data_IF_939785187969
#
_entry.id   IF_939785187969
#
_cell.length_a   1.000
_cell.length_b   1.000
_cell.length_c   1.000
_cell.angle_alpha   90.00
_cell.angle_beta   90.00
_cell.angle_gamma   90.00
#
_symmetry.space_group_name_H-M   'P 1'
#
loop_
_entity.id
_entity.type
_entity.pdbx_description
1 polymer ?
#
# COMPACT_ATOMS: atom_id res chain seq x y z
N UNK A 1 23.54 6.02 69.94
CA UNK A 1 23.53 7.69 70.30
C UNK A 1 22.39 7.79 69.42
N UNK A 2 20.71 7.76 69.35
CA UNK A 2 19.66 8.16 68.23
C UNK A 2 19.42 9.28 68.56
N UNK A 3 19.53 10.36 67.38
CA UNK A 3 19.13 12.10 67.33
C UNK A 3 17.55 11.72 66.69
N UNK A 4 17.21 11.98 68.04
CA UNK A 4 15.21 12.38 68.08
C UNK A 4 15.37 13.88 67.14
N UNK A 5 15.19 14.15 66.22
CA UNK A 5 14.96 15.46 65.52
C UNK A 5 13.58 15.85 66.21
N UNK A 6 13.40 16.88 67.06
CA UNK A 6 12.19 17.26 67.83
C UNK A 6 11.59 18.03 66.47
N UNK A 7 10.81 18.26 65.73
CA UNK A 7 9.89 18.83 65.00
C UNK A 7 9.07 19.77 65.76
N UNK A 8 9.22 21.00 65.63
CA UNK A 8 8.60 21.74 66.15
C UNK A 8 7.19 21.92 65.61
N UNK A 9 6.33 22.06 66.72
CA UNK A 9 4.33 21.02 66.55
C UNK A 9 4.25 22.98 65.51
N UNK A 10 4.03 23.72 65.50
CA UNK A 10 4.03 24.84 64.57
C UNK A 10 4.38 24.83 63.18
N UNK A 11 5.76 24.19 63.13
CA UNK A 11 6.48 23.41 61.46
C UNK A 11 5.82 22.67 61.56
N UNK A 12 5.27 21.43 62.20
CA UNK A 12 4.58 20.43 61.66
C UNK A 12 2.90 20.90 61.14
N UNK A 13 2.46 21.60 61.73
CA UNK A 13 1.28 22.31 61.39
C UNK A 13 1.44 23.10 60.33
N UNK A 14 2.00 23.79 60.14
CA UNK A 14 2.31 24.72 58.58
C UNK A 14 3.16 23.97 57.69
N UNK A 15 3.60 22.67 57.68
CA UNK A 15 3.91 21.74 56.65
C UNK A 15 2.87 21.05 56.06
N UNK A 16 1.65 20.19 57.25
CA UNK A 16 0.17 19.70 57.12
C UNK A 16 -0.29 20.30 56.25
N UNK A 17 -0.46 21.71 56.89
CA UNK A 17 -1.45 22.95 55.89
C UNK A 17 -1.06 23.65 54.41
N UNK A 18 0.19 23.11 54.33
CA UNK A 18 0.65 23.53 52.76
C UNK A 18 0.47 22.35 51.99
N UNK A 19 0.68 21.02 52.53
CA UNK A 19 0.46 19.62 51.89
C UNK A 19 -1.11 19.56 51.53
N UNK A 20 -2.00 19.88 52.57
CA UNK A 20 -3.04 19.78 52.19
C UNK A 20 -3.86 21.25 50.94
N UNK A 21 -3.32 22.00 51.21
CA UNK A 21 -3.32 23.49 50.38
C UNK A 21 -2.90 23.21 49.17
N UNK A 22 -1.90 22.02 48.97
CA UNK A 22 -1.73 21.66 47.55
C UNK A 22 -2.23 20.88 47.19
N UNK A 23 -2.63 19.74 48.27
CA UNK A 23 -3.43 18.82 47.43
C UNK A 23 -5.19 19.21 46.95
N UNK A 24 -5.42 20.34 47.57
CA UNK A 24 -6.77 21.17 47.55
C UNK A 24 -6.39 21.87 46.21
N UNK A 25 -5.81 22.23 45.50
CA UNK A 25 -5.19 22.93 44.59
C UNK A 25 -5.15 21.71 43.52
N UNK A 26 -4.66 20.63 43.56
CA UNK A 26 -4.50 19.40 42.67
C UNK A 26 -6.05 19.48 42.45
N UNK A 27 -6.55 18.79 43.52
CA UNK A 27 -8.06 18.67 43.15
C UNK A 27 -8.82 19.55 42.47
N UNK A 28 -8.64 20.64 43.12
CA UNK A 28 -9.61 22.20 41.93
C UNK A 28 -9.16 22.11 40.51
N UNK A 29 -7.50 21.94 40.34
CA UNK A 29 -7.12 21.54 39.03
C UNK A 29 -7.18 20.74 37.93
N UNK A 30 -7.82 19.69 39.30
CA UNK A 30 -8.20 18.48 38.36
C UNK A 30 -9.71 18.01 37.40
N UNK A 31 -10.39 18.95 38.60
CA UNK A 31 -11.94 19.02 38.34
C UNK A 31 -12.56 20.31 37.55
N UNK A 32 -11.55 21.56 37.25
CA UNK A 32 -11.43 22.41 36.28
C UNK A 32 -11.10 22.17 35.19
N UNK A 33 -10.58 20.96 34.99
CA UNK A 33 -9.47 20.43 33.66
C UNK A 33 -9.92 18.80 33.24
N UNK A 34 -10.78 18.49 33.48
CA UNK A 34 -10.88 17.19 33.28
C UNK A 34 -10.02 16.24 32.03
N UNK A 35 -9.34 15.43 32.29
CA UNK A 35 -9.00 14.63 31.10
C UNK A 35 -10.24 13.76 30.46
N UNK A 36 -10.07 13.98 29.37
CA UNK A 36 -11.67 13.01 28.51
C UNK A 36 -10.78 11.79 27.47
N UNK A 37 -11.53 11.63 27.12
CA UNK A 37 -11.09 10.31 25.70
C UNK A 37 -11.73 10.41 24.09
N UNK A 38 -10.98 10.48 23.50
CA UNK A 38 -12.09 10.85 21.91
C UNK A 38 -12.66 9.42 21.71
N UNK A 39 -14.22 9.57 21.68
CA UNK A 39 -15.06 8.69 20.43
C UNK A 39 -15.14 9.15 19.52
N UNK A 40 -15.87 8.33 18.77
CA UNK A 40 -16.09 8.06 17.70
C UNK A 40 -16.59 7.24 16.55
N UNK A 41 -17.58 7.15 15.47
CA UNK A 41 -17.97 5.93 15.17
C UNK A 41 -17.22 5.51 14.00
N UNK A 42 -15.94 6.17 13.88
CA UNK A 42 -14.66 5.50 13.16
C UNK A 42 -13.54 5.57 13.60
N UNK A 43 -12.34 5.34 13.18
CA UNK A 43 -11.26 5.56 14.02
C UNK A 43 -10.54 6.96 14.26
N UNK A 44 -11.12 7.77 13.52
CA UNK A 44 -10.34 8.66 13.59
C UNK A 44 -11.89 10.06 13.80
N UNK A 45 -11.74 11.12 14.63
CA UNK A 45 -12.20 12.30 15.04
C UNK A 45 -11.82 13.66 14.02
N UNK A 46 -12.59 14.09 13.35
CA UNK A 46 -12.63 14.90 12.48
C UNK A 46 -12.51 16.13 12.98
N UNK A 47 -11.84 17.27 13.29
CA UNK A 47 -12.44 18.66 13.79
C UNK A 47 -11.80 19.77 12.74
N UNK A 48 -12.43 20.61 12.88
CA UNK A 48 -12.24 21.82 12.01
C UNK A 48 -11.10 22.96 13.14
N UNK A 49 -9.96 23.72 12.52
CA UNK A 49 -9.53 24.44 13.21
C UNK A 49 -9.25 25.70 12.46
N UNK A 50 -9.56 26.99 12.74
CA UNK A 50 -9.91 27.88 12.20
C UNK A 50 -8.77 28.58 12.89
N UNK A 51 -7.73 29.36 11.84
CA UNK A 51 -6.94 30.57 12.24
C UNK A 51 -6.55 31.06 11.04
N UNK A 52 -6.18 32.49 11.10
CA UNK A 52 -5.97 33.51 10.22
C UNK A 52 -4.25 33.62 9.98
N UNK A 53 -4.15 33.52 8.35
CA UNK A 53 -2.89 33.60 8.33
C UNK A 53 -3.60 34.67 7.02
N UNK A 54 -2.47 35.63 7.03
CA UNK A 54 -2.20 36.75 6.32
C UNK A 54 -3.64 37.61 6.24
N UNK A 55 -4.25 37.45 7.34
CA UNK A 55 -5.67 38.60 7.07
C UNK A 55 -7.01 37.57 6.98
N UNK A 56 -6.44 36.31 6.34
CA UNK A 56 -7.73 35.27 5.59
C UNK A 56 -7.95 34.23 6.86
N UNK A 57 -9.04 34.22 6.95
CA UNK A 57 -9.34 32.72 7.79
C UNK A 57 -9.22 31.18 7.17
N UNK A 58 -8.38 30.42 7.48
CA UNK A 58 -8.25 29.08 6.84
C UNK A 58 -8.33 28.19 7.77
N UNK A 59 -9.73 27.19 7.07
CA UNK A 59 -10.00 26.29 8.43
C UNK A 59 -9.05 24.69 7.60
N UNK A 60 -8.22 24.34 8.67
CA UNK A 60 -7.41 23.39 8.77
C UNK A 60 -8.33 21.76 9.31
N UNK A 61 -8.21 21.05 8.52
CA UNK A 61 -9.14 19.68 9.23
C UNK A 61 -8.07 18.81 10.14
N UNK A 62 -8.17 18.77 11.14
CA UNK A 62 -7.17 18.04 12.29
C UNK A 62 -7.97 16.59 12.51
N UNK A 63 -7.00 15.45 12.19
CA UNK A 63 -7.70 14.39 12.62
C UNK A 63 -7.14 13.96 14.40
N UNK A 64 -8.13 13.23 15.14
CA UNK A 64 -7.70 12.85 16.21
C UNK A 64 -7.94 11.59 16.81
N UNK A 65 -7.43 10.40 16.59
CA UNK A 65 -7.50 9.08 16.96
C UNK A 65 -8.28 8.71 18.11
N UNK A 66 -9.88 7.71 17.47
CA UNK A 66 -10.50 7.52 18.80
C UNK A 66 -9.63 6.82 20.00
N UNK A 67 -9.94 7.41 21.62
CA UNK A 67 -9.18 6.64 22.22
C UNK A 67 -8.00 7.58 22.80
N UNK A 68 -8.13 8.66 22.54
CA UNK A 68 -6.57 9.92 22.70
C UNK A 68 -6.75 10.40 23.63
N UNK A 69 -6.32 10.43 24.78
CA UNK A 69 -6.46 11.23 25.99
C UNK A 69 -6.44 12.49 25.75
N UNK A 70 -7.19 13.69 26.17
CA UNK A 70 -7.51 15.10 25.57
C UNK A 70 -7.61 15.98 27.36
N UNK A 71 -7.05 17.12 27.32
CA UNK A 71 -7.72 17.94 28.14
C UNK A 71 -8.60 18.65 28.01
N UNK A 72 -9.94 18.80 29.29
CA UNK A 72 -10.39 19.95 28.64
C UNK A 72 -10.65 21.28 29.06
N UNK A 73 -10.01 22.26 28.12
CA UNK A 73 -9.51 23.56 28.74
C UNK A 73 -11.10 24.36 28.84
N UNK A 74 -12.32 24.06 28.02
CA UNK A 74 -13.33 24.35 28.42
C UNK A 74 -14.88 23.72 28.23
N UNK A 75 -15.35 23.90 29.24
CA UNK A 75 -16.79 22.98 28.91
C UNK A 75 -17.92 23.53 28.65
N UNK A 76 -18.91 23.85 27.44
CA UNK A 76 -19.98 24.39 26.96
C UNK A 76 -21.05 23.50 27.30
N UNK A 77 -22.45 23.52 26.84
CA UNK A 77 -23.54 22.89 26.81
C UNK A 77 -23.66 21.86 25.87
N UNK A 78 -23.08 22.08 24.66
CA UNK A 78 -23.28 20.59 23.74
C UNK A 78 -21.65 20.74 23.41
N UNK A 79 -20.58 21.33 23.63
CA UNK A 79 -19.30 21.20 23.13
C UNK A 79 -18.33 21.76 24.19
N UNK A 80 -17.25 21.24 24.18
CA UNK A 80 -16.02 21.79 24.67
C UNK A 80 -14.89 22.21 24.05
N UNK A 81 -14.20 22.87 24.76
CA UNK A 81 -13.02 22.94 24.24
C UNK A 81 -11.75 22.34 24.64
N UNK A 82 -11.31 21.61 23.88
CA UNK A 82 -10.24 20.21 24.31
C UNK A 82 -8.35 20.92 23.73
N UNK A 83 -7.48 20.80 24.64
CA UNK A 83 -6.11 21.05 24.28
C UNK A 83 -5.96 19.73 23.08
N UNK A 84 -5.26 19.75 22.13
CA UNK A 84 -4.54 18.58 21.76
C UNK A 84 -3.32 19.12 20.67
N UNK A 85 -2.51 18.59 21.18
CA UNK A 85 -0.84 18.85 19.98
C UNK A 85 -0.82 20.24 20.30
N UNK A 86 -1.02 20.96 21.76
CA UNK A 86 -1.20 22.53 21.23
C UNK A 86 -2.14 23.55 21.27
N UNK A 87 -2.92 22.83 20.31
CA UNK A 87 -3.88 23.37 19.92
C UNK A 87 -5.12 23.08 20.52
N UNK A 88 -5.94 24.61 20.66
CA UNK A 88 -7.19 24.44 21.31
C UNK A 88 -8.32 24.12 20.03
N UNK A 89 -9.40 23.15 20.35
CA UNK A 89 -10.22 22.85 19.20
C UNK A 89 -11.72 22.31 19.69
N UNK A 90 -12.40 22.62 19.07
CA UNK A 90 -13.77 22.83 20.04
C UNK A 90 -14.22 21.51 19.08
N UNK A 91 -14.94 20.27 20.34
CA UNK A 91 -15.42 18.98 19.83
C UNK A 91 -17.02 19.21 20.82
N UNK A 92 -17.88 18.31 20.13
CA UNK A 92 -18.59 17.67 20.52
C UNK A 92 -18.52 17.15 21.63
N UNK A 93 -19.98 17.69 23.15
CA UNK A 93 -19.77 16.92 24.31
C UNK A 93 -19.73 14.77 24.05
N UNK A 94 -20.51 14.54 22.83
CA UNK A 94 -20.91 13.28 22.44
C UNK A 94 -19.69 12.92 22.32
N UNK A 95 -17.91 13.66 21.45
CA UNK A 95 -17.13 13.02 21.04
C UNK A 95 -16.22 12.90 22.16
N UNK A 96 -16.46 13.11 23.59
CA UNK A 96 -16.10 12.66 24.67
C UNK A 96 -16.68 11.84 25.69
N UNK A 97 -15.48 10.76 26.07
CA UNK A 97 -15.83 9.94 27.14
C UNK A 97 -14.97 9.82 28.34
N UNK A 98 -15.33 9.14 29.18
CA UNK A 98 -15.16 9.65 30.95
C UNK A 98 -14.11 8.45 30.61
N UNK A 99 -13.66 7.35 30.32
CA UNK A 99 -12.83 6.48 30.12
C UNK A 99 -12.25 6.10 29.18
N UNK A 100 -10.76 5.66 29.02
CA UNK A 100 -10.40 4.88 27.65
C UNK A 100 -11.58 3.94 27.01
N UNK A 101 -11.49 2.81 28.30
CA UNK A 101 -12.69 1.85 28.11
C UNK A 101 -14.00 1.95 27.27
N UNK A 102 -14.12 3.06 27.53
CA UNK A 102 -15.62 3.69 26.63
C UNK A 102 -16.03 4.49 25.77
N UNK A 103 -14.44 4.89 25.33
CA UNK A 103 -14.15 5.38 24.22
C UNK A 103 -13.97 4.83 22.93
N UNK A 104 -13.28 3.62 23.53
CA UNK A 104 -13.14 2.49 22.11
C UNK A 104 -14.16 1.66 22.37
N UNK A 105 -14.75 1.58 23.19
CA UNK A 105 -16.25 0.27 23.34
C UNK A 105 -16.50 0.23 21.83
N UNK A 106 -17.31 -1.04 21.78
CA UNK A 106 -18.37 -1.23 20.60
C UNK A 106 -19.04 -2.62 20.83
N UNK A 107 -19.93 -2.63 20.67
CA UNK A 107 -20.94 -4.27 21.20
C UNK A 107 -20.66 -5.09 19.65
N UNK A 108 -20.70 -4.37 18.43
CA UNK A 108 -20.57 -5.20 17.21
C UNK A 108 -19.65 -4.78 16.40
N UNK A 109 -18.90 -4.93 15.44
CA UNK A 109 -18.68 -4.74 14.12
C UNK A 109 -18.76 -6.00 12.88
N UNK A 110 -18.79 -5.43 11.66
CA UNK A 110 -19.09 -5.91 11.05
C UNK A 110 -18.33 -6.01 9.73
N UNK A 111 -18.13 -7.20 9.14
CA UNK A 111 -16.77 -7.48 8.14
C UNK A 111 -16.94 -7.35 7.24
N UNK A 112 -15.73 -6.70 6.34
CA UNK A 112 -16.11 -6.21 4.78
C UNK A 112 -15.69 -6.62 3.72
N UNK A 113 -15.33 -8.37 4.55
CA UNK A 113 -15.36 -9.54 3.00
C UNK A 113 -15.16 -11.01 4.03
N UNK A 114 -15.22 -11.89 3.38
CA UNK A 114 -15.39 -13.32 3.75
C UNK A 114 -13.77 -13.51 4.96
N UNK A 115 -13.78 -13.73 6.09
CA UNK A 115 -13.11 -13.80 7.13
C UNK A 115 -12.99 -15.05 8.07
N UNK A 116 -11.93 -16.00 7.90
CA UNK A 116 -12.09 -16.86 8.57
C UNK A 116 -11.60 -16.58 10.52
N UNK A 117 -11.85 -16.73 11.48
CA UNK A 117 -11.51 -16.11 12.41
C UNK A 117 -10.52 -17.21 13.25
N UNK A 118 -10.00 -16.29 13.63
CA UNK A 118 -8.79 -17.33 14.70
C UNK A 118 -9.09 -17.27 15.89
N UNK A 119 -8.11 -18.75 16.71
CA UNK A 119 -7.92 -19.36 17.64
C UNK A 119 -7.30 -18.53 18.63
N UNK A 120 -6.60 -17.57 18.23
CA UNK A 120 -5.41 -16.53 19.03
C UNK A 120 -4.87 -15.39 18.23
N UNK A 121 -4.29 -14.33 18.70
CA UNK A 121 -4.07 -13.02 18.39
C UNK A 121 -3.02 -13.75 17.20
N UNK A 122 -2.98 -13.10 15.85
CA UNK A 122 -2.33 -13.48 15.54
C UNK A 122 -2.07 -15.16 14.89
N UNK A 123 -2.34 -15.91 15.12
CA UNK A 123 -2.34 -17.70 15.02
C UNK A 123 -2.83 -18.03 14.31
N UNK A 124 -3.09 -19.29 14.40
CA UNK A 124 -3.99 -20.42 13.70
C UNK A 124 -5.05 -19.46 13.00
N UNK A 125 -5.64 -20.10 12.07
CA UNK A 125 -7.17 -19.58 11.19
C UNK A 125 -7.87 -21.05 12.00
N UNK A 126 -9.18 -20.68 12.22
CA UNK A 126 -10.25 -21.68 12.83
C UNK A 126 -11.22 -22.04 11.04
N UNK A 127 -11.78 -22.76 11.69
CA UNK A 127 -12.55 -23.21 10.35
C UNK A 127 -14.26 -22.57 10.35
N UNK A 128 -14.07 -21.24 11.70
CA UNK A 128 -14.80 -20.51 11.65
C UNK A 128 -14.67 -19.33 10.75
N UNK A 129 -16.12 -19.24 10.28
CA UNK A 129 -15.95 -18.15 8.85
C UNK A 129 -17.50 -17.02 9.26
N UNK A 130 -16.71 -15.94 8.89
CA UNK A 130 -17.60 -14.66 8.80
C UNK A 130 -17.74 -14.26 7.68
N UNK A 131 -18.80 -13.93 7.02
CA UNK A 131 -19.37 -13.40 5.69
C UNK A 131 -19.24 -11.88 5.72
N UNK A 132 -18.98 -11.23 4.53
CA UNK A 132 -19.28 -9.95 4.64
C UNK A 132 -20.46 -9.28 4.70
N UNK A 133 -20.35 -7.96 5.39
CA UNK A 133 -21.84 -7.78 6.35
C UNK A 133 -22.37 -8.50 6.84
N UNK A 134 -22.00 -9.37 7.65
CA UNK A 134 -21.84 -9.97 9.22
C UNK A 134 -21.88 -9.41 10.34
N UNK A 135 -23.35 -9.34 10.93
CA UNK A 135 -22.55 -8.34 12.32
C UNK A 135 -21.94 -9.81 13.47
N UNK A 136 -20.72 -9.11 14.08
CA UNK A 136 -20.25 -9.86 14.93
C UNK A 136 -20.04 -9.15 15.97
N UNK A 137 -20.27 -10.29 17.50
CA UNK A 137 -20.36 -9.11 18.81
C UNK A 137 -19.14 -9.01 19.04
N UNK A 138 -18.72 -8.22 19.57
CA UNK A 138 -17.61 -7.68 20.24
C UNK A 138 -17.75 -8.38 21.93
N UNK A 139 -16.86 -9.11 22.47
CA UNK A 139 -16.68 -9.47 24.04
C UNK A 139 -15.63 -8.77 24.30
N UNK A 140 -14.87 -8.48 24.07
CA UNK A 140 -13.91 -7.37 24.56
C UNK A 140 -12.53 -6.86 23.35
N UNK A 141 -12.01 -5.39 23.69
CA UNK A 141 -10.52 -4.86 23.15
C UNK A 141 -9.84 -4.89 24.54
N UNK A 142 -8.88 -5.44 24.12
CA UNK A 142 -7.62 -5.52 24.48
C UNK A 142 -6.67 -3.86 24.45
N UNK A 143 -6.51 -2.83 25.19
CA UNK A 143 -6.08 -1.69 25.15
C UNK A 143 -4.58 -2.05 24.32
N UNK A 144 -3.91 -2.76 24.30
CA UNK A 144 -2.29 -3.36 23.63
C UNK A 144 -2.97 -3.70 21.68
N UNK A 145 -3.90 -3.83 21.88
CA UNK A 145 -4.55 -3.88 20.73
C UNK A 145 -5.13 -2.44 20.08
N UNK A 146 -4.72 -1.44 20.81
CA UNK A 146 -5.39 -0.32 20.43
C UNK A 146 -4.15 0.47 19.39
N UNK A 147 -4.35 1.00 18.76
CA UNK A 147 -2.99 2.23 17.78
C UNK A 147 -3.33 3.54 18.36
N UNK A 148 -2.15 4.10 19.28
CA UNK A 148 -2.34 6.13 19.17
C UNK A 148 -2.59 6.80 18.22
N UNK A 149 -1.93 6.42 17.14
CA UNK A 149 -2.08 7.29 15.75
C UNK A 149 -2.82 7.14 14.96
N UNK A 150 -3.79 5.72 14.76
CA UNK A 150 -4.60 5.77 13.96
C UNK A 150 -6.15 5.44 14.83
N UNK A 151 -6.10 5.54 15.89
CA UNK A 151 -6.69 4.94 16.73
C UNK A 151 -8.08 3.41 16.21
N UNK A 152 -7.03 2.91 15.68
CA UNK A 152 -7.28 1.56 15.20
C UNK A 152 -7.19 0.30 16.15
N UNK A 153 -8.00 -0.52 16.29
CA UNK A 153 -8.27 -1.64 17.03
C UNK A 153 -7.77 -2.69 15.93
N UNK A 154 -6.44 -3.37 16.72
CA UNK A 154 -5.45 -4.42 15.34
C UNK A 154 -6.65 -5.85 15.98
N UNK A 155 -7.15 -6.31 17.43
CA UNK A 155 -7.91 -7.69 17.55
C UNK A 155 -8.58 -7.32 18.17
N UNK A 156 -10.22 -7.74 18.12
CA UNK A 156 -11.56 -8.02 18.97
C UNK A 156 -11.39 -9.56 18.80
N UNK A 157 -11.58 -9.49 20.67
CA UNK A 157 -12.26 -10.88 21.04
C UNK A 157 -13.34 -10.66 20.44
N UNK A 158 -14.16 -12.00 20.20
CA UNK A 158 -15.47 -12.15 19.77
C UNK A 158 -15.89 -13.53 20.07
N UNK A 159 -17.18 -13.20 19.53
CA UNK A 159 -17.78 -14.85 20.05
C UNK A 159 -18.81 -15.14 19.33
N UNK A 160 -18.35 -16.37 19.06
CA UNK A 160 -19.25 -17.24 17.75
C UNK A 160 -19.26 -18.64 18.28
N UNK A 161 -21.27 -18.89 18.11
CA UNK A 161 -21.24 -20.12 18.36
C UNK A 161 -20.73 -20.74 20.00
N UNK A 162 -21.07 -19.70 20.92
CA UNK A 162 -20.57 -19.97 22.51
C UNK A 162 -18.85 -20.36 22.84
N UNK A 163 -18.54 -20.04 21.09
CA UNK A 163 -16.96 -20.20 21.31
C UNK A 163 -16.25 -18.86 21.70
N UNK A 164 -14.73 -18.33 22.07
CA UNK A 164 -14.32 -17.21 21.49
C UNK A 164 -13.32 -17.40 20.62
N UNK A 165 -12.94 -16.15 20.05
CA UNK A 165 -12.16 -15.90 18.84
C UNK A 165 -11.24 -14.81 18.48
N UNK A 166 -10.71 -14.35 17.49
CA UNK A 166 -10.25 -13.11 17.45
C UNK A 166 -10.02 -12.94 15.87
N UNK A 167 -10.98 -11.68 15.74
CA UNK A 167 -11.15 -10.84 14.64
C UNK A 167 -10.13 -9.95 14.35
N UNK A 168 -9.35 -9.65 13.32
CA UNK A 168 -8.57 -8.39 13.11
C UNK A 168 -9.23 -7.55 12.40
N UNK A 169 -9.02 -6.35 13.06
CA UNK A 169 -9.71 -4.94 12.82
C UNK A 169 -9.61 -4.32 11.50
N UNK A 170 -8.09 -4.91 10.45
CA UNK A 170 -8.45 -4.54 9.27
C UNK A 170 -9.45 -4.81 8.01
N UNK A 171 -10.24 -5.84 9.16
CA UNK A 171 -11.38 -6.23 8.12
C UNK A 171 -13.02 -6.02 8.59
N UNK A 172 -12.67 -5.22 9.49
CA UNK A 172 -14.02 -4.59 10.00
C UNK A 172 -14.72 -3.47 9.61
N UNK A 173 -15.70 -3.14 9.67
CA UNK A 173 -15.96 -1.83 9.78
C UNK A 173 -16.94 -1.34 10.84
N UNK A 174 -17.70 -0.18 10.86
CA UNK A 174 -18.01 0.35 12.61
C UNK A 174 -20.16 -0.15 11.95
N UNK A 175 -19.96 -0.03 10.48
CA UNK A 175 -21.70 -0.36 10.24
C UNK A 175 -22.13 -1.19 9.21
N UNK A 176 -22.91 -1.60 8.90
CA UNK A 176 -23.30 -3.24 7.90
C UNK A 176 -23.08 -2.28 6.32
N UNK A 177 -23.56 -1.18 6.60
CA UNK A 177 -23.69 0.27 5.60
C UNK A 177 -22.15 0.02 4.59
N UNK A 178 -21.07 0.58 5.39
CA UNK A 178 -19.98 0.53 5.25
C UNK A 178 -19.21 -0.72 4.67
N UNK A 179 -19.37 -1.99 5.52
CA UNK A 179 -19.21 -3.12 5.39
C UNK A 179 -19.30 -3.58 3.63
N UNK A 180 -20.50 -2.95 3.39
CA UNK A 180 -20.97 -3.87 2.20
C UNK A 180 -20.38 -2.72 1.10
N UNK A 181 -19.85 -1.59 1.41
CA UNK A 181 -19.52 -1.00 0.14
C UNK A 181 -18.85 -1.93 -0.97
N UNK A 182 -18.88 -1.29 -2.23
CA UNK A 182 -18.48 -2.23 -3.78
C UNK A 182 -16.92 -1.39 -3.48
N UNK A 183 -16.06 -2.09 -3.91
CA UNK A 183 -14.61 -2.17 -3.86
C UNK A 183 -14.42 -0.99 -5.05
N UNK A 184 -15.99 -1.19 -6.43
CA UNK A 184 -15.79 -0.52 -7.63
C UNK A 184 -15.96 1.33 -7.16
N UNK A 185 -16.19 1.97 -6.08
CA UNK A 185 -16.15 3.20 -5.20
C UNK A 185 -14.75 3.32 -4.83
N UNK A 186 -13.95 3.20 -5.81
CA UNK A 186 -12.33 3.37 -5.99
C UNK A 186 -11.87 4.89 -5.10
N UNK A 187 -12.29 5.75 -5.26
CA UNK A 187 -12.67 7.15 -5.02
C UNK A 187 -12.25 7.21 -3.33
N UNK A 188 -13.27 6.45 -2.48
CA UNK A 188 -13.68 6.15 -1.20
C UNK A 188 -12.32 5.20 -0.56
N UNK A 189 -12.44 4.36 -1.62
CA UNK A 189 -10.60 3.42 -1.14
C UNK A 189 -9.42 4.12 -1.16
N UNK A 190 -9.44 4.94 -2.36
CA UNK A 190 -8.15 5.59 -2.34
C UNK A 190 -7.79 6.74 -0.89
N UNK A 191 -8.84 7.51 -0.80
CA UNK A 191 -8.85 8.13 0.11
C UNK A 191 -8.85 7.24 2.04
N UNK A 192 -9.43 6.19 2.11
CA UNK A 192 -8.89 5.21 3.16
C UNK A 192 -7.71 5.44 3.36
N UNK A 193 -6.64 4.42 2.09
CA UNK A 193 -5.19 4.51 1.89
C UNK A 193 -4.41 5.49 2.09
N UNK A 194 -4.69 6.62 1.30
CA UNK A 194 -4.26 7.56 1.69
C UNK A 194 -3.65 8.39 2.90
N UNK A 195 -5.27 8.27 3.58
CA UNK A 195 -4.98 8.38 5.05
C UNK A 195 -4.42 7.68 5.83
N UNK A 196 -4.73 6.23 5.88
CA UNK A 196 -3.60 4.95 6.23
C UNK A 196 -2.30 5.30 6.16
N UNK A 197 -1.85 5.51 4.48
CA UNK A 197 -0.42 5.83 4.26
C UNK A 197 0.31 7.03 5.40
N UNK A 198 -0.40 7.92 4.70
CA UNK A 198 -0.11 9.51 5.42
C UNK A 198 0.07 9.23 7.15
N UNK A 199 -0.92 8.65 7.59
CA UNK A 199 -0.68 8.63 8.96
C UNK A 199 -0.17 7.44 9.40
N UNK A 200 -0.10 6.52 9.23
CA UNK A 200 -0.07 5.38 9.53
C UNK A 200 1.31 5.04 9.40
N UNK A 201 1.87 5.07 8.19
CA UNK A 201 3.50 4.94 7.83
C UNK A 201 4.29 5.83 7.67
N UNK A 202 3.80 7.23 7.81
CA UNK A 202 4.67 8.77 8.02
C UNK A 202 5.53 8.33 8.95
N UNK A 203 6.07 7.66 9.80
CA UNK A 203 6.61 7.78 11.11
C UNK A 203 8.22 6.53 10.37
N UNK A 204 7.42 5.72 9.17
CA UNK A 204 8.46 4.99 8.86
C UNK A 204 9.69 5.54 7.65
N UNK A 205 10.89 5.26 8.03
CA UNK A 205 11.50 6.29 6.95
C UNK A 205 11.48 5.39 5.29
N UNK A 206 10.41 4.71 5.02
CA UNK A 206 10.08 3.72 3.72
C UNK A 206 8.94 4.78 3.31
N UNK A 207 8.11 5.39 3.90
CA UNK A 207 6.58 6.21 3.33
C UNK A 207 6.95 7.41 2.53
N UNK A 208 7.91 8.23 3.04
CA UNK A 208 8.43 9.24 3.10
C UNK A 208 9.17 9.27 1.34
N UNK A 209 9.23 8.41 0.80
CA UNK A 209 9.89 7.99 -0.57
C UNK A 209 8.95 7.67 -1.49
N UNK A 210 7.18 7.92 -1.24
CA UNK A 210 6.34 7.36 -1.95
C UNK A 210 5.90 9.11 -2.70
N UNK A 211 5.29 8.88 -3.85
CA UNK A 211 5.06 9.94 -4.70
C UNK A 211 3.27 9.69 -4.61
N UNK A 212 2.77 10.10 -3.87
CA UNK A 212 0.99 10.37 -3.86
C UNK A 212 0.51 11.04 -4.49
N UNK A 213 0.90 11.67 -5.15
CA UNK A 213 -0.41 13.12 -6.72
C UNK A 213 -0.34 12.18 -7.32
N UNK A 214 -1.77 12.51 -7.63
CA UNK A 214 -2.80 11.77 -9.08
C UNK A 214 -1.75 12.22 -9.96
N UNK A 215 -1.56 10.93 -10.87
CA UNK A 215 -0.89 10.58 -11.93
C UNK A 215 -1.97 11.21 -13.26
N UNK A 216 -2.05 11.97 -13.91
CA UNK A 216 -2.85 12.60 -15.24
C UNK A 216 -2.63 11.25 -16.27
N UNK A 217 -4.27 11.09 -16.44
CA UNK A 217 -4.52 9.84 -17.39
C UNK A 217 -3.34 10.87 -18.24
N UNK A 218 -2.91 10.04 -19.61
CA UNK A 218 -2.59 10.77 -21.16
C UNK A 218 -3.64 9.98 -21.86
N UNK A 219 -3.71 10.67 -23.22
CA UNK A 219 -4.72 10.44 -23.90
C UNK A 219 -3.83 10.67 -25.53
N UNK A 220 -3.65 9.92 -26.64
CA UNK A 220 -3.34 10.08 -27.82
C UNK A 220 -3.86 9.82 -28.72
N UNK A 221 -4.35 11.06 -29.64
CA UNK A 221 -5.12 11.01 -30.55
C UNK A 221 -4.74 10.12 -31.89
N UNK A 222 -3.17 9.67 -31.90
CA UNK A 222 -2.91 9.28 -32.97
C UNK A 222 -2.78 7.35 -32.46
N UNK A 223 -2.77 7.48 -31.47
CA UNK A 223 -3.11 6.07 -30.43
C UNK A 223 -4.14 5.99 -29.61
N UNK A 224 -5.27 5.95 -29.88
CA UNK A 224 -6.39 5.59 -29.42
C UNK A 224 -6.75 4.34 -28.37
N UNK A 225 -6.76 4.20 -27.64
CA UNK A 225 -7.14 3.12 -26.60
C UNK A 225 -8.25 2.49 -26.67
N UNK A 226 -8.51 1.70 -27.08
CA UNK A 226 -10.16 0.84 -27.27
C UNK A 226 -10.98 1.08 -26.13
N UNK A 227 -12.40 1.44 -26.34
CA UNK A 227 -13.30 1.79 -25.22
C UNK A 227 -13.60 0.67 -24.06
N UNK A 228 -13.71 -0.79 -25.01
CA UNK A 228 -13.81 -2.18 -23.87
C UNK A 228 -12.79 -2.60 -24.83
N UNK A 229 -11.43 -3.07 -23.68
CA UNK A 229 -10.92 -3.75 -24.28
C UNK A 229 -11.04 -5.53 -24.03
N UNK A 230 -11.15 -6.19 -25.25
CA UNK A 230 -10.96 -7.64 -25.15
C UNK A 230 -9.48 -8.77 -25.95
N UNK A 231 -9.17 -8.61 -24.65
CA UNK A 231 -7.58 -9.05 -25.43
C UNK A 231 -7.62 -10.61 -24.97
N UNK A 232 -7.07 -11.01 -26.03
CA UNK A 232 -6.07 -12.45 -25.73
C UNK A 232 -4.58 -12.38 -25.55
N UNK A 233 -4.30 -12.83 -24.25
CA UNK A 233 -2.54 -13.29 -24.56
C UNK A 233 -1.95 -14.16 -25.33
N UNK A 234 -0.94 -14.02 -26.05
CA UNK A 234 -0.37 -15.11 -26.90
C UNK A 234 1.41 -15.19 -26.42
N UNK A 235 1.51 -16.24 -26.49
CA UNK A 235 2.79 -16.80 -26.25
C UNK A 235 3.61 -16.24 -27.75
N UNK A 236 4.97 -16.52 -27.64
CA UNK A 236 6.11 -16.05 -28.33
C UNK A 236 5.72 -16.66 -29.46
N UNK A 237 5.71 -18.31 -29.39
CA UNK A 237 5.37 -19.29 -30.50
C UNK A 237 4.32 -18.98 -31.00
N UNK A 238 3.06 -18.76 -30.38
CA UNK A 238 1.88 -18.34 -30.73
C UNK A 238 1.56 -17.64 -31.66
N UNK A 239 2.27 -16.47 -31.04
CA UNK A 239 2.19 -15.22 -32.30
C UNK A 239 3.09 -15.44 -33.58
N UNK A 240 4.00 -16.41 -33.59
CA UNK A 240 4.28 -16.59 -35.14
C UNK A 240 3.64 -17.51 -35.70
N UNK A 241 3.16 -18.64 -35.09
CA UNK A 241 2.77 -19.75 -35.94
C UNK A 241 1.30 -19.95 -35.94
N UNK A 242 0.58 -19.14 -35.21
CA UNK A 242 -0.78 -18.91 -35.12
C UNK A 242 -1.59 -18.00 -35.47
N UNK A 243 -0.90 -17.22 -36.46
CA UNK A 243 -1.33 -15.88 -36.78
C UNK A 243 -2.89 -15.84 -37.78
N UNK A 244 -3.16 -16.97 -38.73
CA UNK A 244 -4.58 -16.98 -39.01
C UNK A 244 -5.60 -17.51 -38.20
N UNK A 245 -5.28 -18.38 -37.03
CA UNK A 245 -5.94 -18.63 -35.94
C UNK A 245 -6.60 -17.12 -34.66
N UNK A 246 -5.32 -16.44 -34.89
CA UNK A 246 -5.90 -15.18 -34.04
C UNK A 246 -6.56 -14.73 -34.97
N UNK A 247 -6.62 -14.25 -35.94
CA UNK A 247 -7.25 -12.94 -36.86
C UNK A 247 -8.69 -13.54 -37.32
N UNK A 248 -9.31 -15.36 -36.79
CA UNK A 248 -10.58 -15.31 -36.77
C UNK A 248 -11.02 -15.58 -35.83
N UNK A 249 -10.33 -15.31 -34.30
CA UNK A 249 -11.52 -14.84 -33.07
C UNK A 249 -12.05 -13.81 -33.22
N UNK A 250 -13.56 -14.35 -32.98
CA UNK A 250 -14.50 -13.23 -32.75
C UNK A 250 -14.47 -12.49 -31.40
N UNK A 251 -14.85 -11.40 -31.68
CA UNK A 251 -14.79 -10.12 -30.16
C UNK A 251 -13.65 -9.97 -29.83
N UNK A 252 -12.58 -10.17 -29.87
CA UNK A 252 -11.06 -10.02 -29.70
C UNK A 252 -10.65 -8.55 -30.53
N UNK A 253 -10.76 -7.67 -29.72
CA UNK A 253 -9.87 -6.01 -30.54
C UNK A 253 -8.49 -5.79 -30.08
N UNK A 254 -7.94 -6.50 -29.04
CA UNK A 254 -6.69 -6.16 -28.57
C UNK A 254 -5.62 -7.99 -28.44
N UNK A 255 -4.42 -8.11 -29.03
CA UNK A 255 -3.98 -8.71 -28.66
C UNK A 255 -2.31 -8.33 -27.94
N UNK A 256 -2.23 -9.02 -26.80
CA UNK A 256 -0.73 -9.02 -26.15
C UNK A 256 -0.12 -9.96 -26.30
N UNK A 257 1.04 -9.33 -26.70
CA UNK A 257 2.41 -10.03 -27.71
C UNK A 257 3.43 -10.44 -26.24
N UNK A 258 3.83 -11.84 -26.18
CA UNK A 258 4.96 -11.89 -25.37
C UNK A 258 5.75 -11.43 -26.07
N UNK A 259 7.11 -10.28 -25.79
CA UNK A 259 8.03 -9.61 -26.67
C UNK A 259 9.01 -10.36 -25.89
N UNK A 260 8.66 -10.24 -24.34
CA UNK A 260 10.03 -11.07 -23.53
C UNK A 260 9.52 -12.05 -22.22
N UNK A 261 10.33 -12.88 -22.42
CA UNK A 261 9.54 -13.62 -21.48
C UNK A 261 10.11 -13.75 -19.37
N UNK A 262 9.96 -14.58 -19.04
CA UNK A 262 10.40 -15.18 -17.81
C UNK A 262 11.67 -15.92 -17.65
N UNK A 263 12.23 -16.40 -18.75
CA UNK A 263 13.56 -16.66 -18.89
C UNK A 263 14.77 -15.75 -19.26
N UNK A 264 13.84 -15.16 -20.06
CA UNK A 264 14.55 -13.50 -20.38
C UNK A 264 14.81 -13.55 -22.33
N UNK A 265 14.19 -14.77 -22.78
CA UNK A 265 14.48 -14.56 -23.97
C UNK A 265 13.64 -13.85 -24.40
N UNK A 266 13.96 -12.79 -25.75
CA UNK A 266 13.01 -11.42 -26.89
C UNK A 266 12.95 -12.17 -27.70
N UNK A 267 11.51 -11.95 -28.02
CA UNK A 267 11.15 -12.57 -29.63
C UNK A 267 11.29 -11.97 -30.74
N UNK A 268 12.30 -11.07 -31.07
CA UNK A 268 13.08 -10.35 -31.68
C UNK A 268 14.20 -10.42 -31.78
N UNK A 269 15.29 -9.86 -33.27
CA UNK A 269 16.56 -9.88 -32.36
C UNK A 269 17.09 -8.10 -32.22
N UNK A 270 16.87 -7.90 -30.99
CA UNK A 270 16.98 -6.80 -30.19
C UNK A 270 18.28 -5.95 -30.16
N UNK A 271 18.64 -4.92 -30.59
CA UNK A 271 20.04 -4.39 -30.29
C UNK A 271 20.55 -3.60 -28.72
N UNK A 272 19.47 -3.64 -28.34
CA UNK A 272 19.44 -3.14 -27.25
C UNK A 272 20.51 -4.32 -25.98
N UNK A 273 20.48 -5.61 -26.33
CA UNK A 273 21.21 -6.53 -25.41
C UNK A 273 22.34 -6.44 -25.68
N UNK A 274 22.87 -5.81 -26.89
CA UNK A 274 24.52 -5.29 -26.82
C UNK A 274 25.12 -4.49 -25.59
N UNK A 275 23.91 -3.71 -25.26
CA UNK A 275 24.12 -2.72 -24.17
C UNK A 275 24.25 -3.02 -23.42
N UNK A 276 23.57 -3.94 -22.55
CA UNK A 276 23.06 -4.69 -21.10
C UNK A 276 23.74 -6.10 -20.50
N UNK A 277 23.83 -7.04 -21.87
CA UNK A 277 24.42 -8.60 -21.65
C UNK A 277 25.97 -8.44 -22.02
N UNK A 278 26.55 -8.99 -22.01
CA UNK A 278 27.95 -9.71 -22.46
C UNK A 278 27.67 -10.71 -22.85
N UNK A 279 26.98 -11.57 -23.16
CA UNK A 279 26.45 -12.19 -24.22
C UNK A 279 24.82 -12.55 -24.48
N UNK A 280 24.53 -11.14 -25.80
CA UNK A 280 23.32 -11.03 -26.18
C UNK A 280 22.98 -12.16 -26.60
N UNK A 281 23.71 -13.38 -27.17
CA UNK A 281 23.17 -14.14 -27.83
C UNK A 281 22.65 -15.25 -27.02
N UNK A 282 22.30 -14.65 -25.70
CA UNK A 282 21.36 -15.84 -24.31
C UNK A 282 20.37 -14.98 -24.70
N UNK A 283 20.08 -14.16 -24.50
CA UNK A 283 18.15 -13.29 -24.61
C UNK A 283 17.97 -13.50 -26.83
N UNK A 284 18.62 -13.49 -27.64
CA UNK A 284 18.48 -13.13 -28.79
C UNK A 284 18.55 -14.55 -29.55
N UNK A 285 19.33 -15.33 -28.96
CA UNK A 285 19.58 -16.96 -29.80
C UNK A 285 18.20 -17.37 -30.64
N UNK A 286 17.13 -17.41 -30.16
CA UNK A 286 15.83 -17.90 -30.32
C UNK A 286 15.01 -17.31 -30.78
N UNK A 287 15.29 -15.51 -30.97
CA UNK A 287 14.41 -14.72 -32.00
C UNK A 287 14.02 -15.04 -33.12
N UNK A 288 12.94 -15.37 -32.88
CA UNK A 288 11.76 -15.96 -33.88
C UNK A 288 11.53 -15.81 -35.36
N UNK A 289 12.14 -14.38 -34.82
CA UNK A 289 11.73 -13.13 -36.07
C UNK A 289 12.45 -11.71 -35.64
N UNK A 290 12.77 -11.29 -37.51
CA UNK A 290 13.44 -10.17 -37.50
C UNK A 290 12.66 -8.99 -36.98
N UNK A 291 13.04 -7.76 -36.80
CA UNK A 291 12.41 -6.60 -36.46
C UNK A 291 11.77 -6.13 -37.49
N UNK A 292 12.18 -6.11 -38.74
CA UNK A 292 11.23 -5.50 -39.76
C UNK A 292 10.07 -6.33 -39.96
N UNK A 293 10.02 -7.71 -39.77
CA UNK A 293 9.27 -8.65 -40.00
C UNK A 293 7.91 -8.30 -38.68
N UNK A 294 8.76 -8.34 -37.58
CA UNK A 294 7.67 -8.02 -36.70
C UNK A 294 6.95 -6.59 -36.83
N UNK A 295 7.50 -5.76 -37.00
CA UNK A 295 6.78 -4.20 -37.37
C UNK A 295 5.84 -4.41 -38.61
N UNK A 296 6.03 -5.16 -39.68
CA UNK A 296 4.91 -5.48 -40.64
C UNK A 296 3.65 -6.53 -40.50
N UNK A 297 3.94 -7.47 -39.19
CA UNK A 297 2.82 -8.34 -38.59
C UNK A 297 1.70 -7.20 -37.71
N UNK A 298 2.71 -6.25 -36.99
CA UNK A 298 2.38 -5.01 -36.15
C UNK A 298 1.23 -4.28 -36.93
N UNK A 299 1.71 -3.92 -38.17
CA UNK A 299 0.86 -2.84 -38.85
C UNK A 299 -0.63 -3.55 -39.56
N UNK A 300 -0.02 -4.86 -39.82
CA UNK A 300 -1.05 -5.35 -40.34
C UNK A 300 -2.44 -5.46 -39.04
N UNK A 301 -1.97 -6.13 -38.24
CA UNK A 301 -3.10 -6.49 -36.57
C UNK A 301 -3.62 -5.11 -36.53
N UNK A 302 -2.94 -4.04 -36.90
CA UNK A 302 -3.62 -2.38 -36.71
C UNK A 302 -4.60 -2.20 -37.87
N UNK A 303 -4.31 -2.36 -39.14
CA UNK A 303 -5.30 -2.17 -39.92
C UNK A 303 -6.19 -3.36 -40.02
N UNK A 304 -6.32 -3.96 -39.53
CA UNK A 304 -7.15 -4.73 -38.99
C UNK A 304 -8.04 -4.72 -37.87
N UNK A 305 -7.64 -3.58 -37.23
CA UNK A 305 -8.55 -2.98 -35.72
C UNK A 305 -7.87 -3.57 -34.63
N UNK A 306 -7.05 -4.13 -34.43
CA UNK A 306 -6.28 -5.16 -33.78
C UNK A 306 -5.62 -3.72 -32.63
N UNK A 307 -5.45 -3.50 -31.24
CA UNK A 307 -4.89 -2.97 -30.38
C UNK A 307 -4.01 -3.51 -30.20
N UNK A 308 -2.69 -3.38 -30.22
CA UNK A 308 -1.17 -4.26 -30.01
C UNK A 308 -0.27 -3.78 -28.80
N UNK A 309 -0.29 -4.76 -27.72
CA UNK A 309 0.41 -4.18 -26.90
C UNK A 309 1.62 -5.17 -26.95
N UNK A 310 2.29 -4.68 -25.92
CA UNK A 310 3.92 -5.51 -25.79
C UNK A 310 4.23 -5.90 -24.45
N UNK A 311 3.67 -7.45 -24.22
CA UNK A 311 4.01 -7.84 -22.85
C UNK A 311 5.62 -8.21 -22.94
N UNK A 312 6.42 -7.33 -22.09
CA UNK A 312 7.75 -7.23 -21.20
C UNK A 312 7.77 -7.66 -19.58
N UNK A 313 8.56 -9.19 -19.53
CA UNK A 313 8.56 -9.55 -17.82
C UNK A 313 9.79 -8.72 -17.37
N UNK A 314 9.42 -8.17 -16.58
CA UNK A 314 10.46 -7.27 -16.34
C UNK A 314 11.65 -7.83 -15.25
N UNK A 315 11.44 -8.21 -13.29
CA UNK A 315 12.11 -8.63 -12.78
C UNK A 315 12.20 -10.18 -12.22
N UNK A 316 11.41 -10.58 -13.39
CA UNK A 316 11.72 -12.20 -13.86
C UNK A 316 12.76 -12.99 -15.29
N UNK A 317 14.09 -12.80 -14.63
CA UNK A 317 14.61 -12.54 -16.34
C UNK A 317 16.24 -13.31 -16.14
N UNK A 318 16.46 -14.66 -16.58
CA UNK A 318 17.30 -15.38 -15.78
C UNK A 318 18.49 -14.85 -16.51
N UNK A 319 18.14 -14.47 -17.77
CA UNK A 319 19.49 -13.78 -18.77
C UNK A 319 19.92 -12.65 -18.49
N UNK A 320 19.11 -11.92 -17.76
CA UNK A 320 19.93 -10.90 -17.52
C UNK A 320 20.32 -10.89 -16.20
N UNK A 321 19.75 -12.03 -14.65
CA UNK A 321 20.09 -11.78 -13.86
C UNK A 321 22.01 -12.80 -14.00
N UNK A 322 21.96 -13.76 -14.84
CA UNK A 322 23.31 -14.63 -14.98
C UNK A 322 24.33 -13.55 -15.64
N UNK A 323 24.11 -12.95 -16.47
CA UNK A 323 24.87 -12.01 -17.20
C UNK A 323 25.44 -10.74 -16.43
N UNK A 324 24.43 -10.20 -15.22
CA UNK A 324 24.59 -9.13 -13.64
C UNK A 324 24.40 -9.54 -12.62
N UNK A 325 25.47 -10.34 -12.02
CA UNK A 325 24.91 -10.70 -10.64
C UNK A 325 24.89 -9.71 -9.85
N UNK A 326 25.74 -8.78 -9.63
CA UNK A 326 25.60 -7.69 -9.14
C UNK A 326 24.48 -7.12 -9.22
N UNK A 327 23.81 -6.53 -10.10
CA UNK A 327 22.48 -5.98 -10.37
C UNK A 327 21.20 -6.94 -10.26
N UNK A 328 21.30 -8.65 -9.37
CA UNK A 328 20.42 -9.42 -9.43
C UNK A 328 20.67 -9.99 -7.95
N UNK A 329 19.33 -11.02 -7.60
CA UNK A 329 19.22 -11.32 -6.08
C UNK A 329 20.47 -12.49 -5.75
N UNK A 330 21.05 -12.28 -4.87
CA UNK A 330 22.27 -12.66 -4.86
C UNK A 330 22.00 -13.87 -2.97
N UNK A 331 23.21 -14.26 -2.60
CA UNK A 331 23.04 -14.69 -0.98
C UNK A 331 23.72 -13.17 -0.89
N UNK A 332 24.48 -13.59 0.75
CA UNK A 332 25.19 -12.28 1.07
C UNK A 332 27.22 -12.80 0.58
N UNK A 333 27.13 -14.70 0.04
CA UNK A 333 28.84 -14.21 -0.41
C UNK A 333 28.65 -13.71 -1.74
N UNK A 334 27.31 -12.87 -2.58
CA UNK A 334 27.56 -12.57 -3.76
C UNK A 334 27.23 -13.62 -5.02
N UNK A 335 26.64 -15.02 -4.31
CA UNK A 335 26.11 -15.79 -5.16
C UNK A 335 24.63 -16.12 -5.50
N UNK A 336 24.26 -15.89 -7.12
CA UNK A 336 22.95 -15.64 -7.61
C UNK A 336 22.32 -16.93 -7.29
N UNK A 337 21.12 -16.25 -6.34
CA UNK A 337 20.08 -17.13 -5.81
C UNK A 337 19.06 -17.73 -6.81
N UNK A 338 18.27 -19.09 -6.79
CA UNK A 338 17.21 -19.47 -7.62
C UNK A 338 16.09 -19.30 -7.06
N UNK A 339 15.36 -18.26 -6.84
CA UNK A 339 14.05 -18.11 -6.11
C UNK A 339 12.67 -18.39 -6.90
N UNK A 340 12.13 -19.09 -6.24
CA UNK A 340 10.61 -19.52 -7.03
C UNK A 340 11.21 -20.13 -8.74
N UNK A 341 12.07 -21.29 -8.24
CA UNK A 341 12.35 -21.74 -9.81
C UNK A 341 13.53 -20.99 -11.05
N UNK A 342 13.71 -19.50 -10.72
CA UNK A 342 14.33 -18.83 -11.06
C UNK A 342 15.07 -17.75 -10.89
N UNK A 343 15.88 -17.26 -11.57
CA UNK A 343 16.64 -16.04 -10.98
C UNK A 343 16.22 -14.58 -11.46
N UNK A 344 16.39 -13.74 -10.80
CA UNK A 344 15.63 -12.39 -10.33
C UNK A 344 16.77 -11.54 -10.64
N UNK A 345 16.70 -10.56 -11.19
CA UNK A 345 16.99 -9.21 -10.97
C UNK A 345 16.51 -8.70 -10.05
N UNK A 346 17.89 -7.75 -9.81
CA UNK A 346 17.32 -6.52 -8.21
C UNK A 346 16.06 -5.79 -9.11
N UNK A 347 14.84 -5.40 -8.07
CA UNK A 347 13.87 -4.25 -8.63
C UNK A 347 14.44 -3.06 -8.23
N UNK A 348 15.59 -3.04 -7.26
CA UNK A 348 16.42 -1.80 -7.17
C UNK A 348 17.45 -1.39 -7.91
N UNK A 349 17.89 -2.39 -9.41
CA UNK A 349 18.66 -1.75 -9.88
C UNK A 349 18.49 -1.22 -10.68
N UNK A 350 19.18 0.09 -11.22
CA UNK A 350 18.33 1.02 -12.44
C UNK A 350 19.19 0.27 -13.37
N UNK A 351 19.76 -0.61 -13.48
CA UNK A 351 20.65 -1.24 -15.03
C UNK A 351 19.46 -2.25 -15.57
N UNK A 352 18.29 -2.84 -14.14
CA UNK A 352 17.17 -3.59 -14.70
C UNK A 352 16.21 -2.78 -15.67
N UNK A 353 16.09 -1.61 -14.75
CA UNK A 353 14.97 -0.96 -14.99
C UNK A 353 15.43 -0.37 -16.79
N UNK A 354 16.54 0.14 -16.51
CA UNK A 354 16.61 0.97 -18.24
C UNK A 354 17.07 -0.16 -19.38
N UNK A 355 17.39 -1.31 -18.99
CA UNK A 355 17.36 -2.24 -19.86
C UNK A 355 15.98 -2.96 -20.36
N UNK A 356 15.01 -2.89 -19.18
CA UNK A 356 13.60 -3.04 -19.86
C UNK A 356 12.79 -1.99 -20.63
N UNK A 357 12.94 -0.87 -20.18
CA UNK A 357 12.65 0.40 -20.33
C UNK A 357 13.08 0.50 -22.09
N UNK A 358 14.59 0.45 -22.44
CA UNK A 358 14.82 0.14 -23.51
C UNK A 358 14.26 -0.85 -24.58
N UNK A 359 14.11 -1.48 -24.52
CA UNK A 359 13.32 -2.95 -24.94
C UNK A 359 12.11 -2.34 -25.05
N UNK A 360 11.47 -1.34 -23.94
CA UNK A 360 10.04 -1.51 -24.20
C UNK A 360 9.97 0.18 -25.32
N UNK A 361 11.26 1.03 -25.32
CA UNK A 361 11.08 2.12 -26.31
C UNK A 361 11.60 1.29 -27.64
N UNK A 362 11.98 0.24 -27.94
CA UNK A 362 12.58 -0.39 -29.33
C UNK A 362 11.08 -1.18 -29.66
N UNK A 363 10.32 -1.71 -28.83
CA UNK A 363 8.48 -2.40 -29.01
C UNK A 363 7.74 -1.11 -29.59
N UNK A 364 7.98 0.25 -28.97
CA UNK A 364 7.11 1.11 -28.85
C UNK A 364 7.66 1.93 -30.91
N UNK A 365 8.78 1.27 -31.41
CA UNK A 365 9.28 2.03 -32.61
C UNK A 365 8.87 0.95 -33.52
N UNK A 366 8.40 -0.27 -32.97
CA UNK A 366 8.33 -1.37 -33.99
C UNK A 366 6.62 -1.31 -34.01
N UNK A 367 6.02 -0.22 -33.09
CA UNK A 367 4.87 -0.06 -33.81
C UNK A 367 3.39 -0.88 -32.73
N UNK A 368 4.06 -1.36 -31.93
CA UNK A 368 3.11 -1.53 -30.47
C UNK A 368 2.38 -0.07 -29.97
N UNK A 369 1.20 -0.41 -29.33
CA UNK A 369 0.37 0.59 -28.90
C UNK A 369 0.43 1.07 -27.54
N UNK A 370 0.70 -0.03 -26.82
CA UNK A 370 0.80 -0.45 -24.95
C UNK A 370 1.95 -1.15 -25.01
N UNK A 371 2.81 -0.95 -24.03
CA UNK A 371 3.55 -1.83 -23.07
C UNK A 371 2.98 -2.03 -21.94
N UNK A 372 3.12 -3.31 -21.77
CA UNK A 372 2.82 -3.91 -20.37
C UNK A 372 4.01 -5.00 -19.68
N UNK A 373 4.04 -4.32 -18.78
CA UNK A 373 5.40 -4.96 -17.71
C UNK A 373 4.67 -5.81 -16.75
N UNK A 374 5.37 -7.11 -17.01
CA UNK A 374 4.96 -7.60 -15.80
C UNK A 374 5.86 -8.31 -15.26
N UNK A 375 5.76 -8.93 -14.21
CA UNK A 375 6.68 -9.22 -13.14
C UNK A 375 7.20 -8.13 -12.57
N UNK A 376 6.64 -6.69 -12.74
CA UNK A 376 6.95 -5.50 -11.98
C UNK A 376 7.00 -5.58 -10.52
N UNK A 377 7.89 -6.60 -9.78
CA UNK A 377 7.82 -6.62 -8.58
C UNK A 377 8.88 -6.94 -8.20
N UNK A 378 9.09 -7.45 -6.32
CA UNK A 378 10.14 -8.72 -6.08
C UNK A 378 9.30 -9.78 -5.75
N UNK A 379 10.26 -10.93 -5.94
CA UNK A 379 9.79 -12.15 -5.62
C UNK A 379 8.84 -12.15 -4.29
N UNK A 380 7.97 -13.17 -4.48
CA UNK A 380 6.87 -13.27 -3.10
C UNK A 380 7.25 -14.35 -2.36
N UNK A 381 7.37 -14.20 -1.19
CA UNK A 381 7.50 -15.13 0.33
C UNK A 381 8.55 -14.99 0.39
N UNK A 382 9.47 -13.25 0.15
CA UNK A 382 10.79 -13.09 0.77
C UNK A 382 10.84 -12.97 1.81
N UNK A 383 9.84 -11.98 2.45
CA UNK A 383 10.07 -11.70 4.18
C UNK A 383 10.33 -12.35 4.89
N UNK A 384 10.31 -13.92 4.94
CA UNK A 384 10.97 -14.83 5.62
C UNK A 384 12.28 -15.07 5.43
N UNK A 385 12.78 -14.50 4.02
CA UNK A 385 14.63 -15.04 3.83
C UNK A 385 15.24 -13.69 3.68
N UNK A 386 14.46 -12.58 3.65
CA UNK A 386 15.16 -11.44 3.64
C UNK A 386 16.09 -11.44 4.41
N UNK A 387 16.62 -12.04 5.17
CA UNK A 387 17.60 -12.01 6.61
C UNK A 387 18.86 -12.91 5.66
N UNK A 388 18.99 -13.98 4.80
CA UNK A 388 19.53 -14.40 3.74
C UNK A 388 19.95 -14.37 2.48
N UNK A 389 19.38 -12.82 1.64
CA UNK A 389 19.05 -12.44 0.24
C UNK A 389 19.51 -11.35 0.52
N UNK A 390 20.72 -10.58 -0.48
CA UNK A 390 21.00 -9.95 -0.79
C UNK A 390 20.40 -9.24 -2.32
N UNK A 391 19.44 -7.84 -1.66
CA UNK A 391 18.96 -7.45 -2.95
C UNK A 391 19.30 -6.21 -3.69
N UNK A 392 20.92 -5.87 -2.91
CA UNK A 392 21.43 -5.01 -3.85
C UNK A 392 20.79 -3.81 -3.69
N UNK A 393 20.23 -3.34 -2.76
CA UNK A 393 19.54 -1.71 -2.53
C UNK A 393 20.15 -1.01 -2.29
N UNK A 394 21.50 -0.10 -3.26
CA UNK A 394 22.22 0.59 -3.02
C UNK A 394 21.35 2.23 -2.44
N UNK A 395 20.36 2.68 -2.96
CA UNK A 395 19.97 3.59 -2.92
C UNK A 395 18.56 3.86 -1.28
N UNK A 396 18.68 2.53 -0.64
CA UNK A 396 17.78 2.31 0.77
C UNK A 396 16.47 2.82 0.55
N UNK A 397 16.24 2.32 -0.36
CA UNK A 397 14.52 1.94 -0.74
C UNK A 397 13.68 1.41 -0.37
N UNK A 398 12.33 1.49 0.12
CA UNK A 398 11.54 0.56 -0.08
C UNK A 398 11.29 -0.18 -1.49
N UNK A 399 10.66 -1.61 -1.26
CA UNK A 399 10.52 -2.00 -2.39
C UNK A 399 8.98 -1.20 -2.90
N UNK A 400 8.20 -1.05 -2.69
CA UNK A 400 7.40 -0.16 -3.14
C UNK A 400 7.30 1.02 -3.65
N UNK A 401 8.75 1.89 -3.10
CA UNK A 401 9.57 3.53 -3.17
C UNK A 401 10.28 3.10 -4.91
N UNK A 402 10.77 1.73 -5.12
CA UNK A 402 11.46 1.41 -6.08
C UNK A 402 10.17 0.81 -7.33
N UNK A 403 9.18 -0.07 -7.08
CA UNK A 403 8.54 -0.09 -8.24
C UNK A 403 7.79 0.77 -8.50
N UNK A 404 7.15 2.05 -7.41
CA UNK A 404 6.67 3.06 -7.93
C UNK A 404 7.76 3.77 -8.88
N UNK A 405 8.83 4.02 -8.62
CA UNK A 405 9.98 5.02 -9.40
C UNK A 405 10.36 4.11 -10.49
N UNK A 406 10.01 2.84 -11.19
CA UNK A 406 10.39 2.47 -12.22
C UNK A 406 9.24 2.40 -12.87
N UNK A 407 8.05 2.72 -12.58
CA UNK A 407 6.68 2.70 -13.41
C UNK A 407 7.07 4.26 -13.96
N UNK A 408 7.39 4.87 -12.92
CA UNK A 408 7.56 6.92 -12.99
C UNK A 408 8.58 6.94 -14.53
N UNK A 409 9.77 6.08 -14.23
CA UNK A 409 10.79 5.94 -15.28
C UNK A 409 10.10 5.80 -16.54
N UNK A 410 9.86 4.45 -16.46
CA UNK A 410 9.06 3.65 -17.89
C UNK A 410 8.16 4.75 -18.43
N UNK A 411 7.20 5.59 -17.52
CA UNK A 411 6.05 6.30 -18.21
C UNK A 411 7.07 7.41 -19.05
N UNK A 412 7.92 8.04 -18.28
CA UNK A 412 8.57 9.85 -18.60
C UNK A 412 8.94 9.56 -20.01
N UNK A 413 10.10 8.09 -20.05
CA UNK A 413 10.63 7.87 -21.25
C UNK A 413 9.92 7.18 -22.47
N UNK A 414 8.69 6.64 -22.06
CA UNK A 414 7.86 6.13 -23.19
C UNK A 414 6.75 7.39 -23.72
N UNK A 415 6.26 8.48 -23.00
CA UNK A 415 5.23 9.27 -22.64
C UNK A 415 5.52 10.43 -24.09
N UNK A 416 6.98 10.20 -24.98
CA UNK A 416 7.23 10.99 -26.05
C UNK A 416 7.49 9.91 -26.64
N UNK A 417 7.13 8.91 -27.05
CA UNK A 417 6.53 8.11 -27.87
C UNK A 417 5.18 7.60 -28.52
N UNK A 418 3.97 8.64 -27.39
CA UNK A 418 2.68 8.31 -27.18
C UNK A 418 2.01 6.74 -27.37
N UNK A 419 2.88 6.23 -26.51
CA UNK A 419 2.31 4.71 -26.61
C UNK A 419 2.17 4.52 -24.48
N UNK A 420 1.33 3.52 -24.19
CA UNK A 420 0.68 3.80 -22.97
C UNK A 420 1.58 2.84 -22.22
N UNK A 421 1.29 2.78 -21.04
CA UNK A 421 2.06 1.95 -20.02
C UNK A 421 1.22 1.13 -19.41
N UNK A 422 1.76 0.15 -19.23
CA UNK A 422 0.51 -0.57 -18.38
C UNK A 422 1.36 -1.72 -17.73
N UNK A 423 0.84 -2.16 -16.01
CA UNK A 423 1.43 -2.76 -15.55
C UNK A 423 0.38 -4.22 -14.88
N UNK A 424 1.07 -5.30 -14.46
CA UNK A 424 0.79 -6.57 -14.52
C UNK A 424 0.67 -6.54 -12.73
N UNK A 425 -0.32 -6.73 -11.86
CA UNK A 425 -0.58 -6.19 -10.43
C UNK A 425 -1.04 -8.06 -9.80
N UNK A 426 -0.86 -8.17 -8.86
CA UNK A 426 -1.45 -8.96 -8.08
C UNK A 426 -2.63 -8.41 -7.76
N UNK A 427 -4.00 -9.32 -7.50
CA UNK A 427 -4.61 -8.93 -7.09
C UNK A 427 -4.89 -8.97 -5.85
N UNK A 428 -3.92 -9.13 -4.96
CA UNK A 428 -3.79 -9.00 -3.57
C UNK A 428 -3.93 -7.37 -3.06
N UNK A 429 -3.31 -6.47 -3.37
CA UNK A 429 -3.24 -4.90 -3.12
C UNK A 429 -4.71 -4.63 -3.34
N UNK A 430 -5.63 -5.20 -4.32
CA UNK A 430 -7.29 -4.94 -4.22
C UNK A 430 -7.78 -5.22 -2.76
N UNK A 431 -7.18 -6.19 -1.60
CA UNK A 431 -8.36 -6.61 -1.10
C UNK A 431 -7.48 -6.52 0.13
N UNK A 432 -5.86 -6.30 0.44
CA UNK A 432 -5.02 -6.12 1.57
C UNK A 432 -4.37 -4.77 1.65
N UNK A 433 -5.14 -3.36 0.35
CA UNK A 433 -4.55 -2.15 0.23
C UNK A 433 -3.10 -2.24 -0.22
N UNK A 434 -2.38 -3.32 0.01
CA UNK A 434 -0.75 -3.22 -0.22
C UNK A 434 -0.25 -4.45 -0.29
N UNK A 435 1.29 -5.15 -1.40
CA UNK A 435 1.77 -6.04 -0.98
C UNK A 435 2.90 -5.67 -0.58
N UNK A 436 3.67 -5.46 0.49
CA UNK A 436 4.99 -4.67 0.73
C UNK A 436 6.07 -5.83 0.31
N UNK A 437 5.58 -7.07 0.57
CA UNK A 437 6.94 -8.13 0.54
C UNK A 437 7.21 -8.35 -1.45
N UNK A 438 6.15 -7.78 -1.91
CA UNK A 438 6.79 -7.94 -3.15
C UNK A 438 6.57 -6.10 -3.82
N UNK A 439 6.27 -5.12 -3.43
CA UNK A 439 6.28 -3.62 -3.50
C UNK A 439 5.28 -3.17 -4.61
N UNK A 440 4.02 -4.22 -3.78
CA UNK A 440 2.60 -3.61 -5.06
C UNK A 440 2.31 -2.61 -3.96
#
# INVERSE_FOLDING_TARGET
MKKYVFVNKQTFVLSTLIVALLFFLIVVAYTLHPNRYITCTGNLLTVEKIHLENGEAVIEKVKIPKGTKVKVHQKQEHSSIIIYNHDKLKVKNSNLSNSFNEAIHTDYVYCRRLVNLREEKGGKLSKVVVKKGERVKVESIDKKDWDENTGQIRWYKVKKKNKTYYLSGTYVESSRKLALKKYDQAISYSTYWDDYYKDGYSKDAYTSQIDYKPIKKETYNENPMPKHVKAIHVSMDNFINNQKYIEKLKDINTIIVETKNDEGSILYASDVCKDYLSDPSLAINNAMISKKDLTKIIKEYKKKGFYCVSRIVTFKDAVFAMENPKESLTDHNGSLVVYNDQYWPSAYSRKAWMYNVELAKECADLGFNEIQFDYVRFPDGTASANSKLNFHNTYKESKVAAIQGFLQYAKEELSPKHVYVAADMFAWPIVACDDQDIGQ
#
